data_IF_923379367718
#
_entry.id   IF_923379367718
#
_cell.length_a   1.000
_cell.length_b   1.000
_cell.length_c   1.000
_cell.angle_alpha   90.00
_cell.angle_beta   90.00
_cell.angle_gamma   90.00
#
_symmetry.space_group_name_H-M   'P 1'
#
loop_
_entity.id
_entity.type
_entity.pdbx_description
1 polymer ?
#
# COMPACT_ATOMS: atom_id res chain seq x y z
N UNK A 1 1.27 -6.50 12.22
CA UNK A 1 0.12 -5.40 11.93
C UNK A 1 0.67 -4.41 12.86
N UNK A 2 1.31 -4.90 14.11
CA UNK A 2 2.33 -3.64 15.08
C UNK A 2 3.35 -3.08 13.97
N UNK A 3 4.43 -4.04 13.56
CA UNK A 3 5.64 -3.85 12.94
C UNK A 3 5.34 -3.27 11.88
N UNK A 4 4.89 -3.49 11.02
CA UNK A 4 4.06 -2.98 9.74
C UNK A 4 3.87 -1.36 10.05
N UNK A 5 3.18 -1.16 11.41
CA UNK A 5 2.73 0.33 12.04
C UNK A 5 3.76 1.05 12.19
N UNK A 6 5.13 0.35 12.56
CA UNK A 6 6.15 0.77 12.94
C UNK A 6 6.99 1.51 11.55
N UNK A 7 7.12 0.31 10.68
CA UNK A 7 7.83 0.74 8.96
C UNK A 7 7.02 1.90 8.52
N UNK A 8 5.10 2.13 8.96
CA UNK A 8 4.88 3.53 8.56
C UNK A 8 3.36 3.69 9.01
N UNK A 9 2.85 4.70 9.08
CA UNK A 9 1.66 5.25 10.02
C UNK A 9 0.95 4.45 9.09
N UNK A 10 0.50 4.84 8.05
CA UNK A 10 -0.30 4.46 7.06
C UNK A 10 -1.10 2.87 6.95
N UNK A 11 0.07 1.87 7.96
CA UNK A 11 -0.20 0.84 7.83
C UNK A 11 -1.11 -0.01 8.99
N UNK A 12 -1.36 1.39 9.63
CA UNK A 12 -2.36 1.28 10.70
C UNK A 12 -3.79 0.91 10.41
N UNK A 13 -4.19 1.61 9.16
CA UNK A 13 -5.45 2.45 8.89
C UNK A 13 -5.31 1.46 7.28
N UNK A 14 -4.14 0.60 6.60
CA UNK A 14 -4.28 -0.27 5.64
C UNK A 14 -4.09 -1.36 6.13
N UNK A 15 -3.08 -2.03 7.19
CA UNK A 15 -2.93 -3.48 7.60
C UNK A 15 -3.65 -3.21 9.20
N UNK A 16 -3.84 -2.56 10.41
CA UNK A 16 -4.11 -2.85 11.66
C UNK A 16 -5.49 -3.17 11.48
N UNK A 17 -5.80 -1.79 11.38
CA UNK A 17 -7.61 -1.92 11.11
C UNK A 17 -8.16 -2.79 10.07
N UNK A 18 -8.49 -3.40 8.65
CA UNK A 18 -8.13 -4.45 8.18
C UNK A 18 -8.07 -5.95 8.67
N UNK A 19 -7.29 -6.33 9.51
CA UNK A 19 -6.75 -7.56 10.26
C UNK A 19 -8.06 -7.32 11.60
N UNK A 20 -7.96 -6.37 12.17
CA UNK A 20 -9.04 -6.37 13.25
C UNK A 20 -10.69 -6.69 12.99
N UNK A 21 -10.87 -5.80 11.86
CA UNK A 21 -12.25 -6.08 11.17
C UNK A 21 -12.27 -8.24 10.94
N UNK A 22 -11.24 -8.75 10.66
CA UNK A 22 -11.22 -9.58 9.94
C UNK A 22 -11.36 -10.57 11.60
N UNK A 23 -10.80 -10.07 12.56
CA UNK A 23 -10.88 -10.94 13.85
C UNK A 23 -12.43 -10.47 14.26
N UNK A 24 -13.14 -9.57 14.55
CA UNK A 24 -14.69 -9.04 14.40
C UNK A 24 -15.22 -10.71 13.66
N UNK A 25 -15.07 -10.64 12.25
CA UNK A 25 -16.08 -11.36 11.50
C UNK A 25 -15.25 -13.44 11.70
N UNK A 26 -14.31 -13.69 12.70
CA UNK A 26 -14.54 -14.80 12.55
C UNK A 26 -15.27 -15.82 13.57
N UNK A 27 -16.51 -16.26 12.60
CA UNK A 27 -17.20 -16.99 12.94
C UNK A 27 -17.11 -18.09 14.25
N UNK A 28 -18.03 -18.62 14.97
CA UNK A 28 -18.32 -19.71 16.12
C UNK A 28 -17.69 -18.52 17.11
N UNK A 29 -17.54 -16.97 17.44
CA UNK A 29 -17.18 -16.65 18.74
C UNK A 29 -18.45 -15.71 18.72
N UNK A 30 -19.18 -15.32 20.19
CA UNK A 30 -20.03 -14.97 21.20
C UNK A 30 -19.44 -13.63 20.91
N UNK A 31 -20.16 -12.38 20.63
CA UNK A 31 -20.06 -10.60 20.68
C UNK A 31 -18.91 -10.61 22.04
N UNK A 32 -18.79 -11.23 23.20
CA UNK A 32 -17.86 -10.90 24.23
C UNK A 32 -16.49 -11.18 23.90
N UNK A 33 -16.89 -12.57 22.95
CA UNK A 33 -15.33 -13.12 22.42
C UNK A 33 -15.02 -12.63 21.27
N UNK A 34 -15.52 -12.28 20.59
CA UNK A 34 -15.01 -11.43 19.55
C UNK A 34 -14.28 -10.40 19.98
N UNK A 35 -14.91 -9.13 21.09
CA UNK A 35 -14.47 -8.12 21.46
C UNK A 35 -12.58 -8.45 22.12
N UNK A 36 -13.22 -9.56 23.05
CA UNK A 36 -11.78 -10.24 23.62
C UNK A 36 -10.45 -10.23 22.65
N UNK A 37 -11.01 -10.52 21.78
CA UNK A 37 -9.85 -11.01 20.73
C UNK A 37 -9.49 -9.83 19.92
N UNK A 38 -10.23 -8.90 19.32
CA UNK A 38 -9.88 -7.37 19.42
C UNK A 38 -9.05 -6.73 19.85
N UNK A 39 -9.58 -6.70 21.53
CA UNK A 39 -8.69 -6.20 22.40
C UNK A 39 -6.69 -7.06 22.21
N UNK A 40 -6.93 -8.50 22.49
CA UNK A 40 -5.41 -8.83 22.56
C UNK A 40 -5.18 -8.92 21.62
N UNK A 41 -5.71 -8.49 20.07
CA UNK A 41 -5.03 -8.11 19.01
C UNK A 41 -4.34 -7.24 18.93
N UNK A 42 -5.55 -5.76 19.27
CA UNK A 42 -5.27 -4.29 19.35
C UNK A 42 -3.79 -4.07 20.18
N UNK A 43 -3.76 -4.76 21.42
CA UNK A 43 -2.71 -4.73 22.54
C UNK A 43 -1.58 -5.54 22.25
N UNK A 44 -1.93 -6.85 21.11
CA UNK A 44 -0.32 -7.17 20.21
C UNK A 44 0.05 -6.31 19.38
N UNK A 45 -0.47 -5.67 18.51
CA UNK A 45 -0.23 -4.87 17.54
C UNK A 45 0.15 -3.55 18.47
N UNK A 46 0.04 -3.21 19.34
CA UNK A 46 0.46 -1.66 19.82
C UNK A 46 1.60 -2.17 21.13
N UNK A 47 1.94 -3.41 21.35
CA UNK A 47 3.03 -3.86 22.03
C UNK A 47 4.18 -3.78 20.88
N UNK A 48 4.02 -4.48 19.89
CA UNK A 48 4.77 -4.35 19.12
C UNK A 48 5.58 -2.79 17.76
N UNK A 49 4.48 -2.03 18.00
CA UNK A 49 4.68 -0.72 17.46
C UNK A 49 4.89 0.10 18.74
N UNK A 50 5.00 0.04 20.10
CA UNK A 50 5.38 0.81 21.04
C UNK A 50 6.94 1.17 21.04
N UNK A 51 7.63 0.02 20.51
CA UNK A 51 9.08 0.63 20.49
C UNK A 51 9.56 1.85 19.45
N UNK A 52 7.99 1.85 18.40
CA UNK A 52 8.72 2.95 17.18
C UNK A 52 7.98 4.38 17.89
N UNK A 53 6.71 4.16 18.77
CA UNK A 53 6.41 5.47 19.46
C UNK A 53 6.98 5.47 20.82
N UNK A 54 7.85 5.32 21.61
CA UNK A 54 8.30 5.88 22.80
C UNK A 54 10.01 6.54 22.28
N UNK A 55 10.32 5.64 21.08
CA UNK A 55 11.53 6.26 20.70
C UNK A 55 11.43 7.47 20.17
N UNK A 56 10.39 7.95 18.75
CA UNK A 56 9.71 9.49 18.88
C UNK A 56 9.47 10.37 19.77
N UNK A 57 8.45 9.80 20.88
CA UNK A 57 8.45 10.22 21.92
C UNK A 57 9.71 10.74 22.70
N UNK A 58 10.68 10.13 23.06
CA UNK A 58 11.82 10.34 23.55
C UNK A 58 13.03 11.02 22.98
N UNK A 59 12.74 11.44 21.32
CA UNK A 59 13.85 11.97 20.59
C UNK A 59 12.95 13.05 20.11
N UNK A 60 11.63 13.48 20.17
CA UNK A 60 11.17 14.58 19.51
C UNK A 60 9.85 15.23 20.35
N UNK A 61 9.32 14.14 21.67
CA UNK A 61 8.32 14.68 22.04
C UNK A 61 6.94 14.71 21.87
N UNK A 62 7.03 14.01 20.42
CA UNK A 62 5.76 13.69 19.14
C UNK A 62 5.45 12.21 19.45
N UNK A 63 5.27 11.05 20.11
CA UNK A 63 4.86 9.65 20.13
C UNK A 63 4.59 9.39 18.29
N UNK A 64 4.17 10.07 17.36
CA UNK A 64 4.03 10.22 16.11
C UNK A 64 4.46 11.09 15.29
N UNK A 65 5.37 11.44 15.43
CA UNK A 65 6.28 12.47 14.88
C UNK A 65 6.52 12.13 13.50
N UNK A 66 6.48 13.14 11.88
CA UNK A 66 5.78 14.16 12.43
C UNK A 66 4.08 14.35 12.46
N UNK A 67 3.47 13.54 12.50
CA UNK A 67 2.45 13.69 12.80
C UNK A 67 1.39 14.38 13.79
N UNK A 68 0.14 14.65 13.30
CA UNK A 68 -0.09 15.96 14.85
C UNK A 68 0.57 16.51 15.26
N UNK A 69 1.62 16.94 14.75
CA UNK A 69 2.38 17.86 15.37
C UNK A 69 1.78 19.25 16.00
N UNK A 70 0.46 19.58 15.55
CA UNK A 70 -0.40 20.82 16.21
C UNK A 70 -0.36 20.16 17.49
N UNK A 71 -0.89 18.81 17.68
CA UNK A 71 -1.18 18.40 18.67
C UNK A 71 0.26 18.71 19.84
N UNK A 72 1.14 17.65 19.53
CA UNK A 72 1.95 17.52 20.35
C UNK A 72 3.18 19.00 20.63
N UNK A 73 3.23 19.55 19.61
CA UNK A 73 3.62 21.05 19.75
C UNK A 73 5.23 20.72 19.84
N UNK A 74 5.63 19.45 19.33
CA UNK A 74 6.87 19.07 18.52
C UNK A 74 7.75 19.80 18.07
N UNK A 75 8.98 20.23 18.41
CA UNK A 75 9.77 20.83 17.66
C UNK A 75 11.24 20.72 18.17
N UNK A 76 11.76 19.25 17.76
CA UNK A 76 13.19 18.76 17.79
C UNK A 76 13.80 19.72 16.75
N UNK A 77 15.54 19.98 17.52
CA UNK A 77 16.48 20.82 16.60
C UNK A 77 16.71 20.58 14.99
N UNK A 78 16.34 21.42 14.37
CA UNK A 78 16.19 21.26 12.99
C UNK A 78 14.58 21.59 12.17
N UNK A 79 14.08 20.89 13.11
CA UNK A 79 12.37 20.79 13.07
C UNK A 79 11.85 22.30 13.39
N UNK A 80 11.39 23.23 12.51
CA UNK A 80 10.89 24.45 12.86
C UNK A 80 8.99 24.60 11.95
N UNK A 81 8.65 25.75 11.83
CA UNK A 81 7.58 26.18 11.47
C UNK A 81 7.77 26.19 10.05
N UNK A 82 8.37 26.47 9.17
CA UNK A 82 9.16 26.23 7.41
C UNK A 82 8.62 24.69 7.79
N UNK A 83 9.53 23.86 7.99
CA UNK A 83 9.62 22.38 8.42
C UNK A 83 7.94 21.98 8.51
N UNK A 84 7.49 22.34 9.29
CA UNK A 84 6.06 22.02 9.31
C UNK A 84 5.13 22.64 8.42
N UNK A 85 5.13 23.38 7.84
CA UNK A 85 4.85 23.59 6.47
C UNK A 85 4.88 23.28 5.49
N UNK A 86 6.18 22.56 4.79
CA UNK A 86 6.31 21.95 3.86
C UNK A 86 6.27 20.33 3.73
N UNK A 87 5.71 19.94 5.49
CA UNK A 87 5.69 18.64 5.49
C UNK A 87 3.92 18.51 4.64
N UNK A 88 2.93 19.60 5.84
CA UNK A 88 1.96 19.82 5.54
C UNK A 88 1.41 19.97 3.70
N UNK A 89 2.67 21.00 3.21
CA UNK A 89 2.05 20.86 1.96
C UNK A 89 2.55 19.30 1.12
N UNK A 90 3.60 19.26 1.13
CA UNK A 90 3.67 17.98 0.43
C UNK A 90 2.84 16.69 1.37
N UNK A 91 2.05 16.91 2.22
CA UNK A 91 0.70 16.00 2.68
C UNK A 91 -0.74 16.49 2.04
N UNK A 92 -0.57 17.76 1.45
CA UNK A 92 -1.65 17.76 0.99
C UNK A 92 -2.26 17.04 -0.39
N UNK A 93 -3.52 17.18 -0.81
CA UNK A 93 -4.54 16.22 -1.94
C UNK A 93 -4.20 17.14 -2.84
N UNK A 94 -3.58 16.62 -4.12
CA UNK A 94 -3.89 18.06 -5.37
C UNK A 94 -4.79 18.14 -6.09
N UNK A 95 -5.21 19.48 -6.19
CA UNK A 95 -6.77 20.25 -6.37
C UNK A 95 -7.99 18.83 -7.24
N UNK A 96 -6.57 18.64 -8.23
CA UNK A 96 -7.46 17.53 -8.76
C UNK A 96 -8.34 16.54 -8.37
N UNK A 97 -7.77 15.89 -7.32
CA UNK A 97 -8.15 14.86 -6.58
C UNK A 97 -8.75 15.09 -4.75
N UNK A 98 -8.96 16.28 -4.85
CA UNK A 98 -10.42 16.63 -3.72
C UNK A 98 -11.46 16.76 -3.83
N UNK A 99 -11.63 15.92 -5.32
CA UNK A 99 -12.93 15.78 -4.89
C UNK A 99 -13.75 14.13 -5.48
N UNK A 100 -14.67 13.55 -4.71
CA UNK A 100 -15.14 11.96 -5.45
C UNK A 100 -14.86 11.52 -6.97
N UNK A 101 -15.31 12.20 -7.54
CA UNK A 101 -14.88 11.91 -8.80
C UNK A 101 -13.37 12.06 -9.37
N UNK A 102 -12.36 13.38 -8.59
CA UNK A 102 -11.20 13.17 -9.10
C UNK A 102 -10.27 12.03 -8.04
N UNK A 103 -10.95 11.88 -7.22
CA UNK A 103 -10.15 10.56 -6.36
C UNK A 103 -10.73 9.17 -6.77
N UNK A 104 -11.59 8.64 -7.55
CA UNK A 104 -11.89 7.67 -8.41
C UNK A 104 -10.84 7.55 -9.45
N UNK A 105 -10.77 9.19 -10.00
CA UNK A 105 -10.10 9.22 -11.38
C UNK A 105 -8.48 8.51 -10.79
N UNK A 106 -8.25 9.53 -9.95
CA UNK A 106 -6.73 8.84 -9.18
C UNK A 106 -6.95 7.67 -8.68
N UNK A 107 -7.59 6.50 -8.87
CA UNK A 107 -7.81 5.20 -8.47
C UNK A 107 -7.20 4.35 -9.98
N UNK A 108 -7.69 4.97 -11.26
CA UNK A 108 -7.70 4.72 -12.42
C UNK A 108 -6.26 4.43 -12.42
N UNK A 109 -5.59 5.67 -12.52
CA UNK A 109 -4.39 6.06 -13.02
C UNK A 109 -2.91 5.66 -12.30
N UNK A 110 -3.46 5.40 -10.70
CA UNK A 110 -2.77 5.29 -10.00
C UNK A 110 -2.11 3.31 -9.46
N UNK A 111 -3.52 2.65 -9.87
CA UNK A 111 -3.17 1.51 -10.16
C UNK A 111 -3.37 0.71 -11.65
N UNK A 112 -4.65 0.71 -12.24
CA UNK A 112 -4.17 -0.13 -13.96
C UNK A 112 -3.58 1.06 -14.80
N UNK A 113 -3.51 1.96 -14.57
CA UNK A 113 -2.83 2.83 -15.56
C UNK A 113 -1.20 3.39 -15.14
N UNK A 114 -1.48 2.90 -14.02
CA UNK A 114 0.18 3.69 -13.31
C UNK A 114 1.63 3.28 -14.52
N UNK A 115 2.11 4.71 -14.74
CA UNK A 115 2.89 4.49 -15.79
C UNK A 115 4.63 3.72 -15.16
N UNK A 116 4.91 3.47 -14.12
CA UNK A 116 5.49 2.69 -13.18
C UNK A 116 5.22 1.15 -13.22
N UNK A 117 3.86 1.06 -13.32
CA UNK A 117 3.40 -0.11 -13.56
C UNK A 117 3.66 -1.02 -12.13
N UNK A 118 3.28 -0.60 -10.74
CA UNK A 118 3.56 -1.33 -9.72
C UNK A 118 2.92 -1.93 -8.94
N UNK A 119 1.82 -2.30 -10.11
CA UNK A 119 0.53 -3.58 -9.54
C UNK A 119 0.70 -4.51 -11.48
N UNK A 120 0.79 -3.96 -12.34
CA UNK A 120 1.03 -4.40 -13.48
C UNK A 120 -0.33 -5.05 -13.97
N UNK A 121 -0.79 -5.05 -15.29
CA UNK A 121 -2.20 -5.44 -15.66
C UNK A 121 -2.95 -7.29 -15.16
N UNK A 122 -1.62 -7.33 -15.19
CA UNK A 122 -2.50 -8.81 -15.21
C UNK A 122 -2.38 -9.62 -13.66
N UNK A 123 -1.89 -9.18 -12.55
CA UNK A 123 -2.26 -9.33 -10.74
C UNK A 123 -3.93 -8.93 -10.72
N UNK A 124 -4.13 -7.61 -11.70
CA UNK A 124 -5.90 -7.77 -11.92
C UNK A 124 -6.24 -8.52 -12.17
N UNK A 125 -6.14 -8.89 -13.37
CA UNK A 125 -7.02 -9.75 -14.45
C UNK A 125 -6.91 -11.09 -13.78
N UNK A 126 -5.51 -11.86 -12.98
CA UNK A 126 -5.76 -13.00 -11.91
C UNK A 126 -7.15 -12.86 -10.58
N UNK A 127 -7.00 -11.41 -10.41
CA UNK A 127 -7.61 -11.42 -9.46
C UNK A 127 -9.26 -11.45 -9.34
N UNK A 128 -9.44 -11.25 -10.47
CA UNK A 128 -11.08 -11.19 -11.38
C UNK A 128 -11.22 -12.56 -12.22
N UNK A 129 -10.53 -13.16 -12.30
CA UNK A 129 -10.24 -14.61 -12.65
C UNK A 129 -10.77 -15.48 -11.96
N UNK A 130 -9.92 -15.06 -10.51
CA UNK A 130 -9.61 -16.41 -9.47
C UNK A 130 -10.99 -15.79 -8.75
N UNK A 131 -12.14 -14.35 -8.95
CA UNK A 131 -12.89 -14.12 -8.01
C UNK A 131 -14.19 -14.38 -8.61
N UNK A 132 -14.32 -14.60 -10.13
CA UNK A 132 -15.56 -15.23 -10.90
C UNK A 132 -15.24 -16.78 -11.44
N UNK A 133 -16.54 -17.26 -11.67
CA UNK A 133 -16.97 -18.59 -12.37
C UNK A 133 -16.62 -19.69 -11.30
N UNK A 134 -16.40 -19.15 -10.48
CA UNK A 134 -16.60 -20.10 -8.61
C UNK A 134 -17.29 -20.14 -7.82
N UNK A 135 -17.82 -20.60 -7.23
CA UNK A 135 -18.23 -20.57 -5.53
C UNK A 135 -17.35 -20.28 -4.97
N UNK A 136 -17.24 -18.51 -4.18
CA UNK A 136 -16.54 -18.09 -3.41
C UNK A 136 -16.71 -18.81 -1.73
N UNK A 137 -15.67 -19.23 -1.25
CA UNK A 137 -15.45 -19.19 0.16
C UNK A 137 -15.47 -18.28 0.97
N UNK A 138 -15.33 -18.53 2.39
CA UNK A 138 -15.32 -17.23 3.76
C UNK A 138 -14.04 -16.93 3.46
N UNK A 139 -12.82 -17.15 2.68
CA UNK A 139 -11.27 -16.85 2.63
C UNK A 139 -11.88 -15.76 1.46
N UNK A 140 -12.68 -15.71 0.42
CA UNK A 140 -12.60 -15.05 -0.45
C UNK A 140 -12.88 -13.96 -0.28
N UNK A 141 -14.25 -14.07 0.63
CA UNK A 141 -15.19 -13.09 1.74
C UNK A 141 -14.15 -11.90 2.38
N UNK A 142 -13.38 -12.60 3.14
CA UNK A 142 -12.63 -11.93 3.99
C UNK A 142 -11.49 -11.33 3.33
N UNK A 143 -10.97 -12.00 2.00
CA UNK A 143 -9.94 -10.86 0.81
C UNK A 143 -10.59 -9.78 0.74
N UNK A 144 -11.95 -10.03 0.32
CA UNK A 144 -12.30 -9.11 -0.41
C UNK A 144 -12.71 -7.79 0.50
N UNK A 145 -13.13 -8.15 1.75
CA UNK A 145 -13.64 -7.01 2.90
C UNK A 145 -12.40 -6.31 3.20
N UNK A 146 -10.79 -7.10 3.47
CA UNK A 146 -9.70 -6.51 3.65
C UNK A 146 -9.57 -5.61 1.89
N UNK A 147 -9.14 -6.17 0.91
CA UNK A 147 -9.04 -5.32 -0.38
C UNK A 147 -10.04 -3.97 -0.41
N UNK A 148 -11.29 -3.99 -0.18
CA UNK A 148 -12.37 -3.41 0.24
C UNK A 148 -11.95 -1.70 1.06
N UNK A 149 -11.51 -2.58 2.42
CA UNK A 149 -11.66 -2.07 3.32
C UNK A 149 -10.25 -0.89 3.17
N UNK A 150 -9.36 -1.33 2.22
CA UNK A 150 -7.80 -0.51 2.05
C UNK A 150 -8.38 0.09 0.89
N UNK A 151 -9.06 -0.57 0.04
CA UNK A 151 -9.15 0.86 -1.55
C UNK A 151 -10.39 1.99 -0.63
N UNK A 152 -11.25 1.99 0.31
CA UNK A 152 -11.48 3.06 0.94
C UNK A 152 -11.25 3.85 1.80
N UNK A 153 -9.59 2.90 2.74
CA UNK A 153 -8.79 3.82 3.30
C UNK A 153 -7.64 4.69 2.37
N UNK A 154 -6.99 3.91 1.28
CA UNK A 154 -6.59 4.72 0.47
C UNK A 154 -6.88 5.95 -0.45
N UNK A 155 -8.42 5.57 -0.90
CA UNK A 155 -9.11 6.67 -1.51
C UNK A 155 -9.45 7.84 -0.63
N UNK A 156 -9.60 7.71 -0.01
CA UNK A 156 -10.61 9.02 0.87
C UNK A 156 -9.72 8.94 2.29
N UNK A 157 -8.40 8.73 2.77
CA UNK A 157 -8.28 8.90 4.05
C UNK A 157 -6.26 9.00 3.74
N UNK A 158 -5.90 9.15 2.48
CA UNK A 158 -4.64 8.99 1.60
C UNK A 158 -4.34 10.32 1.04
N UNK A 159 -3.44 10.45 0.64
CA UNK A 159 -2.64 11.62 -0.47
C UNK A 159 -2.59 10.94 -1.53
N UNK A 160 -3.24 9.65 -1.87
CA UNK A 160 -3.37 8.78 -3.20
C UNK A 160 -2.62 8.70 -3.85
N UNK A 161 -0.94 8.85 -2.91
CA UNK A 161 0.26 8.27 -3.89
C UNK A 161 0.34 6.95 -4.30
N UNK A 162 0.31 6.47 -5.36
CA UNK A 162 0.51 5.18 -6.25
C UNK A 162 1.08 4.09 -5.52
N UNK A 163 2.42 4.48 -4.78
CA UNK A 163 3.10 3.89 -4.18
C UNK A 163 2.57 3.58 -2.86
N UNK A 164 1.38 4.04 -1.63
CA UNK A 164 0.69 3.48 -0.75
C UNK A 164 -0.50 2.44 -1.39
N UNK A 165 -0.83 2.44 -2.57
CA UNK A 165 -1.60 1.40 -2.68
C UNK A 165 -1.02 -0.16 -3.33
N UNK A 166 0.16 0.14 -3.21
CA UNK A 166 1.32 -1.26 -3.04
C UNK A 166 0.54 -2.59 -1.81
N UNK A 167 -0.06 -1.96 -1.24
CA UNK A 167 -0.57 -2.75 0.08
C UNK A 167 -1.74 -3.52 -0.52
N UNK A 168 -2.13 -3.26 -1.50
CA UNK A 168 -3.68 -3.92 -2.14
C UNK A 168 -2.86 -4.97 -2.91
N UNK A 169 -1.55 -5.28 -2.94
CA UNK A 169 -1.05 -6.50 -3.85
C UNK A 169 -1.35 -7.57 -3.05
N UNK A 170 -1.59 -7.28 -1.53
CA UNK A 170 -1.51 -8.56 -0.61
C UNK A 170 -2.84 -9.40 -1.08
N UNK A 171 -4.21 -8.83 -0.69
CA UNK A 171 -5.28 -9.55 -1.16
C UNK A 171 -5.30 -9.76 -2.17
N UNK A 172 -5.17 -8.68 -3.22
CA UNK A 172 -4.79 -9.68 -4.61
C UNK A 172 -4.21 -11.04 -5.47
N UNK A 173 -2.60 -10.60 -4.82
CA UNK A 173 -2.31 -12.21 -4.89
C UNK A 173 -2.71 -12.95 -4.63
N UNK A 174 -3.15 -12.97 -3.03
CA UNK A 174 -3.84 -13.68 -2.48
C UNK A 174 -5.27 -14.06 -3.14
N UNK A 175 -6.01 -14.06 -3.70
CA UNK A 175 -7.09 -13.88 -4.71
C UNK A 175 -6.87 -14.18 -6.23
N UNK A 176 -5.91 -14.07 -6.49
CA UNK A 176 -4.88 -14.35 -7.54
C UNK A 176 -4.86 -15.96 -7.65
N UNK A 177 -4.03 -16.24 -6.53
CA UNK A 177 -3.40 -17.46 -6.64
C UNK A 177 -5.21 -18.39 -6.13
N UNK A 178 -5.69 -18.39 -5.72
CA UNK A 178 -6.79 -19.03 -5.02
C UNK A 178 -8.03 -19.42 -6.56
N UNK A 179 -7.52 -18.71 -7.46
CA UNK A 179 -7.99 -19.46 -9.23
C UNK A 179 -7.95 -20.40 -9.23
N UNK A 180 -6.85 -21.15 -8.46
CA UNK A 180 -6.95 -22.55 -9.40
C UNK A 180 -7.28 -23.52 -8.56
N UNK A 181 -7.88 -22.78 -7.08
CA UNK A 181 -8.53 -24.08 -5.82
C UNK A 181 -9.72 -24.80 -6.99
N UNK A 182 -10.20 -25.98 -5.99
CA UNK A 182 -11.67 -26.54 -6.25
C UNK A 182 -11.87 -27.23 -7.44
N UNK A 183 -10.83 -27.96 -8.10
CA UNK A 183 -10.93 -28.72 -9.30
C UNK A 183 -10.95 -28.03 -10.55
N UNK A 184 -10.52 -26.77 -10.71
CA UNK A 184 -10.86 -25.20 -11.66
C UNK A 184 -11.02 -26.41 -13.10
N UNK A 185 -11.34 -25.97 -13.87
CA UNK A 185 -11.78 -26.67 -15.13
C UNK A 185 -10.56 -26.35 -16.04
N UNK A 186 -9.75 -27.33 -16.95
CA UNK A 186 -9.37 -27.14 -17.78
C UNK A 186 -8.90 -25.67 -18.28
N UNK A 187 -10.09 -25.29 -19.05
CA UNK A 187 -10.53 -23.95 -19.46
C UNK A 187 -9.62 -23.06 -18.76
N UNK A 188 -10.00 -23.01 -17.14
CA UNK A 188 -9.85 -22.58 -16.79
C UNK A 188 -8.34 -22.58 -16.10
N UNK A 189 -7.82 -23.02 -15.41
CA UNK A 189 -6.39 -23.31 -15.36
C UNK A 189 -5.72 -23.05 -16.74
N UNK A 190 -5.76 -23.38 -18.12
CA UNK A 190 -5.55 -23.30 -19.08
C UNK A 190 -5.25 -21.19 -19.28
N UNK A 191 -6.76 -20.63 -18.96
CA UNK A 191 -6.36 -19.11 -19.05
C UNK A 191 -5.65 -18.39 -18.05
N UNK A 192 -5.52 -18.67 -16.56
CA UNK A 192 -4.36 -18.76 -15.38
C UNK A 192 -2.98 -19.44 -16.04
N UNK A 193 -2.83 -20.00 -16.17
CA UNK A 193 -1.88 -20.15 -16.82
C UNK A 193 -1.22 -19.55 -18.42
N UNK A 194 -1.81 -18.79 -19.34
CA UNK A 194 -1.93 -17.76 -20.02
C UNK A 194 -1.48 -16.82 -19.87
N UNK A 195 -2.59 -15.90 -18.29
CA UNK A 195 -2.46 -14.74 -17.98
C UNK A 195 -1.11 -14.65 -17.24
N UNK A 196 -0.23 -15.78 -16.41
CA UNK A 196 0.75 -16.17 -15.80
C UNK A 196 1.91 -15.69 -16.85
N UNK A 197 1.87 -16.41 -18.05
CA UNK A 197 3.09 -16.28 -18.86
C UNK A 197 3.32 -15.19 -18.89
N UNK A 198 2.23 -14.07 -19.85
CA UNK A 198 1.76 -13.35 -20.52
C UNK A 198 2.37 -12.25 -19.46
N UNK A 199 2.11 -12.42 -17.93
CA UNK A 199 2.15 -11.41 -17.27
C UNK A 199 3.95 -11.62 -16.78
N UNK A 200 4.46 -12.78 -16.56
CA UNK A 200 5.73 -12.70 -16.18
C UNK A 200 6.49 -12.33 -17.64
N UNK A 201 6.27 -12.80 -18.86
CA UNK A 201 6.82 -12.14 -20.21
C UNK A 201 7.03 -10.67 -20.35
N UNK A 202 5.31 -10.04 -19.56
CA UNK A 202 5.77 -8.56 -19.60
C UNK A 202 6.32 -7.67 -18.63
N UNK A 203 6.60 -8.27 -17.41
CA UNK A 203 7.31 -7.70 -16.28
C UNK A 203 8.51 -7.87 -16.59
N UNK A 204 8.82 -9.06 -17.26
CA UNK A 204 10.35 -8.77 -17.48
C UNK A 204 10.66 -8.27 -18.95
N UNK A 205 9.29 -7.79 -19.93
CA UNK A 205 10.12 -7.21 -20.60
C UNK A 205 9.97 -5.34 -20.23
N UNK A 206 9.33 -5.40 -19.23
CA UNK A 206 8.87 -3.92 -18.97
C UNK A 206 10.41 -3.41 -17.56
N UNK A 207 10.48 -4.77 -17.19
CA UNK A 207 11.85 -4.35 -16.30
C UNK A 207 13.11 -4.29 -17.17
N UNK A 208 13.28 -4.87 -18.31
CA UNK A 208 14.50 -4.86 -19.24
C UNK A 208 14.14 -3.73 -19.96
N UNK A 209 12.68 -2.72 -19.90
CA UNK A 209 13.00 -1.66 -21.05
C UNK A 209 13.51 -0.09 -19.63
N UNK A 210 13.14 -0.19 -18.63
CA UNK A 210 13.37 0.00 -17.24
C UNK A 210 15.33 0.29 -17.67
N UNK A 211 15.48 -0.85 -16.85
CA UNK A 211 17.41 -0.79 -16.89
C UNK A 211 17.52 -0.76 -18.46
N UNK A 212 17.24 -0.60 -19.73
CA UNK A 212 17.81 -0.08 -21.16
C UNK A 212 17.63 1.50 -20.80
N UNK A 213 16.70 1.90 -19.92
CA UNK A 213 16.77 3.11 -20.02
C UNK A 213 17.84 3.90 -18.76
N UNK A 214 17.72 3.43 -18.27
CA UNK A 214 18.77 3.28 -17.08
C UNK A 214 19.89 3.19 -17.32
N UNK A 215 20.25 2.42 -18.30
CA UNK A 215 21.92 1.83 -18.35
C UNK A 215 22.69 2.28 -19.72
N UNK A 216 21.55 3.16 -20.64
CA UNK A 216 22.37 3.31 -22.17
C UNK A 216 22.71 4.93 -21.89
N UNK A 217 24.17 5.28 -22.18
CA UNK A 217 25.52 6.57 -21.73
C UNK A 217 24.03 7.28 -22.23
N UNK A 218 23.72 7.95 -21.23
CA UNK A 218 22.66 9.76 -21.12
C UNK A 218 22.13 9.37 -19.85
N UNK A 219 21.47 8.15 -19.26
CA UNK A 219 20.63 8.28 -17.93
C UNK A 219 20.90 9.41 -17.10
N UNK A 220 19.92 9.57 -16.76
CA UNK A 220 19.98 11.02 -15.53
C UNK A 220 20.99 10.09 -13.89
N UNK A 221 20.32 9.27 -13.82
CA UNK A 221 21.11 7.92 -12.71
C UNK A 221 22.42 8.18 -13.10
N UNK A 222 23.03 8.17 -14.37
CA UNK A 222 24.21 7.51 -14.31
C UNK A 222 25.08 9.27 -14.31
N UNK A 223 24.56 10.27 -14.80
CA UNK A 223 25.34 11.26 -13.88
C UNK A 223 25.93 11.25 -12.94
N UNK A 224 25.00 10.56 -11.64
CA UNK A 224 25.19 10.76 -10.29
C UNK A 224 26.45 9.78 -10.39
N UNK A 225 26.16 8.37 -10.92
CA UNK A 225 27.22 7.18 -10.49
C UNK A 225 28.33 7.70 -10.55
N UNK A 226 28.53 8.68 -12.13
CA UNK A 226 29.28 9.12 -12.41
C UNK A 226 30.56 10.20 -12.18
N UNK A 227 29.31 10.95 -11.09
CA UNK A 227 30.10 11.74 -10.27
C UNK A 227 30.24 13.62 -11.31
N UNK A 228 29.11 13.51 -12.30
CA UNK A 228 29.12 14.61 -13.23
C UNK A 228 28.12 15.47 -12.34
N UNK A 229 27.13 15.09 -11.75
CA UNK A 229 25.69 16.19 -11.07
C UNK A 229 26.00 15.71 -9.53
N UNK A 230 26.39 16.89 -8.84
CA UNK A 230 25.81 16.57 -7.51
C UNK A 230 24.59 15.89 -7.49
N UNK A 231 24.62 14.72 -6.58
CA UNK A 231 23.29 14.11 -6.33
C UNK A 231 22.27 14.58 -5.08
N UNK A 232 22.69 15.74 -4.95
CA UNK A 232 21.23 16.73 -4.07
C UNK A 232 20.15 17.22 -5.09
N UNK A 233 20.71 17.64 -6.35
CA UNK A 233 19.63 18.31 -7.37
C UNK A 233 18.74 17.47 -7.70
N UNK A 234 19.16 15.85 -7.57
CA UNK A 234 17.90 15.47 -8.29
C UNK A 234 17.24 15.27 -7.41
N UNK A 235 17.04 15.33 -6.06
CA UNK A 235 16.18 15.70 -5.04
C UNK A 235 14.96 17.02 -5.20
N UNK A 236 15.41 17.63 -6.10
CA UNK A 236 14.13 19.10 -6.14
C UNK A 236 13.53 18.10 -7.14
N UNK A 237 13.78 17.32 -8.04
CA UNK A 237 12.82 16.78 -9.16
C UNK A 237 11.67 15.69 -9.03
N UNK A 238 12.13 15.48 -7.29
CA UNK A 238 11.07 13.59 -7.19
C UNK A 238 9.96 14.05 -6.12
N UNK A 239 9.94 15.84 -6.26
CA UNK A 239 8.56 16.12 -5.26
C UNK A 239 7.82 16.83 -6.59
#
# INVERSE_FOLDING_TARGET
AGLACGCKYTAVAMIALPLAVVVLLLEGRSFRSSVGACVLFSFGALVAFSPWLIKNRIMTGNPVFPLANGVFQALPTGWGEAEAARWDEGHSLSPDEATTVGRLGALWRHVPDDKYQRFGPMILLLAIVGLFGRRRDRIDLILIIILALQLVVWIFFTHLFARFAVVLLIPLALLAGRSLLNHASVTRQAAVIVVVVVGVCWNFAHAAGLLRAEWLDGADASLFYEGKVPGYEYFEFVN
#
